data_IF_397468438656
#
_entry.id   IF_397468438656
#
_cell.length_a   1.000
_cell.length_b   1.000
_cell.length_c   1.000
_cell.angle_alpha   90.00
_cell.angle_beta   90.00
_cell.angle_gamma   90.00
#
_symmetry.space_group_name_H-M   'P 1'
#
loop_
_entity.id
_entity.type
_entity.pdbx_description
1 polymer ?
#
# COMPACT_ATOMS: atom_id res chain seq x y z
N UNK A 1 -54.02 50.18 -11.24
CA UNK A 1 -52.77 49.34 -11.93
C UNK A 1 -51.43 49.58 -10.02
N UNK A 2 -51.75 48.71 -9.87
CA UNK A 2 -51.24 48.35 -8.23
C UNK A 2 -50.18 47.40 -8.87
N UNK A 3 -49.13 47.28 -7.78
CA UNK A 3 -48.50 46.03 -7.97
C UNK A 3 -48.62 44.75 -7.28
N UNK A 4 -48.65 43.83 -7.47
CA UNK A 4 -48.77 42.60 -6.26
C UNK A 4 -47.54 42.32 -6.36
N UNK A 5 -47.68 41.60 -4.91
CA UNK A 5 -46.53 40.34 -4.87
C UNK A 5 -44.98 40.77 -3.95
N UNK A 6 -45.51 40.13 -2.56
CA UNK A 6 -44.43 39.69 -1.20
C UNK A 6 -43.75 38.97 -1.97
N UNK A 7 -42.42 38.92 -1.37
CA UNK A 7 -41.46 38.02 -1.97
C UNK A 7 -40.78 37.30 -0.89
N UNK A 8 -41.65 36.35 -0.36
CA UNK A 8 -40.79 34.84 0.39
C UNK A 8 -39.59 34.82 0.31
N UNK A 9 -38.88 34.58 1.58
CA UNK A 9 -37.84 34.37 2.12
C UNK A 9 -36.75 33.22 1.06
N UNK A 10 -35.34 33.92 0.78
CA UNK A 10 -34.59 32.62 0.80
C UNK A 10 -33.55 32.89 1.40
N UNK A 11 -33.44 31.66 2.40
CA UNK A 11 -32.67 31.42 3.99
C UNK A 11 -31.37 30.63 3.01
N UNK A 12 -30.76 31.99 3.61
CA UNK A 12 -29.28 31.45 3.47
C UNK A 12 -29.07 30.10 3.64
N UNK A 13 -28.65 28.92 2.66
CA UNK A 13 -28.25 27.82 2.51
C UNK A 13 -27.06 27.75 3.62
N UNK A 14 -26.63 27.22 4.77
CA UNK A 14 -25.74 26.70 5.20
C UNK A 14 -25.43 25.52 4.78
N UNK A 15 -24.34 25.44 4.15
CA UNK A 15 -23.78 24.27 3.34
C UNK A 15 -23.09 23.54 4.32
N UNK A 16 -24.07 22.39 5.30
CA UNK A 16 -23.55 21.33 5.86
C UNK A 16 -22.48 20.63 5.29
N UNK A 17 -21.07 20.60 5.75
CA UNK A 17 -20.28 20.01 5.00
C UNK A 17 -20.67 18.63 5.83
N UNK A 18 -21.27 17.89 5.88
CA UNK A 18 -21.64 16.47 6.10
C UNK A 18 -19.70 16.35 6.42
N UNK A 19 -19.71 14.92 7.52
CA UNK A 19 -18.10 14.35 7.52
C UNK A 19 -17.97 13.84 5.85
N UNK A 20 -16.78 14.01 5.38
CA UNK A 20 -16.39 13.83 3.92
C UNK A 20 -16.68 11.62 3.74
N UNK A 21 -17.49 11.51 3.28
CA UNK A 21 -17.29 10.05 3.02
C UNK A 21 -16.21 9.50 2.85
N UNK A 22 -14.93 8.81 3.67
CA UNK A 22 -14.37 8.17 3.39
C UNK A 22 -13.90 6.81 2.44
N UNK A 23 -13.77 6.74 1.35
CA UNK A 23 -13.47 5.65 0.96
C UNK A 23 -12.23 4.56 1.13
N UNK A 24 -12.65 3.42 1.31
CA UNK A 24 -11.75 2.39 1.69
C UNK A 24 -11.82 1.80 0.36
N UNK A 25 -10.57 1.14 -0.35
CA UNK A 25 -10.35 0.62 -1.64
C UNK A 25 -9.56 -0.92 -0.73
N UNK A 26 -9.92 -1.96 -1.43
CA UNK A 26 -9.03 -3.09 -1.50
C UNK A 26 -8.77 -3.56 -2.59
N UNK A 27 -7.49 -4.30 -2.51
CA UNK A 27 -6.76 -5.53 -2.99
C UNK A 27 -6.21 -6.68 -2.42
N UNK A 28 -6.20 -7.66 -3.41
CA UNK A 28 -6.71 -9.13 -3.24
C UNK A 28 -5.46 -9.59 -4.26
N UNK A 29 -4.33 -10.31 -3.46
CA UNK A 29 -3.26 -11.23 -4.46
C UNK A 29 -2.50 -12.11 -3.72
N UNK A 30 -1.49 -12.59 -4.57
CA UNK A 30 -0.74 -14.01 -4.37
C UNK A 30 0.82 -13.55 -4.00
N UNK A 31 1.20 -13.42 -2.96
CA UNK A 31 2.39 -13.38 -2.81
C UNK A 31 2.43 -13.67 -1.59
N UNK A 32 4.21 -14.39 -1.07
CA UNK A 32 4.85 -14.42 0.31
C UNK A 32 4.04 -16.25 0.80
N UNK A 33 4.04 -17.29 -0.34
CA UNK A 33 2.92 -18.36 -0.25
C UNK A 33 1.99 -18.27 0.38
N UNK A 34 1.08 -17.34 0.37
CA UNK A 34 -0.38 -17.22 0.59
C UNK A 34 -1.23 -16.16 -0.24
N UNK A 35 -2.83 -15.83 0.38
CA UNK A 35 -3.08 -14.79 -0.23
C UNK A 35 -2.96 -13.21 0.91
N UNK A 36 -2.66 -12.64 0.32
CA UNK A 36 -2.71 -11.37 0.61
C UNK A 36 -3.58 -10.11 0.18
N UNK A 37 -3.64 -9.30 1.53
CA UNK A 37 -4.90 -8.06 1.17
C UNK A 37 -3.93 -6.73 1.62
N UNK A 38 -4.33 -6.11 0.68
CA UNK A 38 -4.01 -4.55 0.45
C UNK A 38 -5.22 -3.91 1.23
N UNK A 39 -5.32 -2.56 2.42
CA UNK A 39 -6.28 -1.38 2.00
C UNK A 39 -5.67 -0.16 2.38
N UNK A 40 -6.82 0.48 1.61
CA UNK A 40 -6.15 2.04 1.59
C UNK A 40 -7.51 2.74 2.02
N UNK A 41 -7.40 3.99 2.56
CA UNK A 41 -8.40 4.82 3.26
C UNK A 41 -8.36 6.39 2.70
N UNK A 42 -8.88 6.43 1.83
CA UNK A 42 -8.61 7.94 1.41
C UNK A 42 -7.83 7.43 -0.53
N UNK A 43 -7.10 7.49 0.22
CA UNK A 43 -6.09 6.95 -1.08
C UNK A 43 -6.89 6.04 -2.52
N UNK A 44 -6.37 6.39 -3.96
CA UNK A 44 -7.49 5.50 -4.80
C UNK A 44 -6.63 4.78 -5.06
N UNK A 45 -7.27 3.53 -5.82
CA UNK A 45 -6.84 2.06 -6.22
C UNK A 45 -5.44 2.15 -6.88
N UNK A 46 -5.07 2.92 -7.64
CA UNK A 46 -3.51 2.58 -8.32
C UNK A 46 -2.49 2.50 -7.48
N UNK A 47 -2.86 3.33 -5.80
CA UNK A 47 -1.63 3.17 -4.75
C UNK A 47 -1.41 1.66 -4.61
N UNK A 48 -2.90 1.03 -4.06
CA UNK A 48 -2.66 -0.38 -3.69
C UNK A 48 -2.14 -1.20 -5.01
N UNK A 49 -1.81 -1.23 -6.46
CA UNK A 49 -1.14 -1.70 -7.18
C UNK A 49 0.13 -1.58 -7.24
N UNK A 50 1.12 0.06 -6.60
CA UNK A 50 1.99 0.44 -6.34
C UNK A 50 2.95 -0.79 -5.11
N UNK A 51 1.67 -0.77 -3.76
CA UNK A 51 2.09 -1.60 -2.53
C UNK A 51 2.30 -3.54 -3.33
N UNK A 52 1.21 -3.75 -4.39
CA UNK A 52 1.48 -5.36 -4.68
C UNK A 52 2.35 -4.98 -5.33
N UNK A 53 3.10 -4.61 -6.55
CA UNK A 53 4.42 -4.52 -6.80
C UNK A 53 5.56 -4.42 -6.35
N UNK A 54 5.31 -3.71 -4.90
CA UNK A 54 6.66 -3.44 -3.89
C UNK A 54 6.99 -4.82 -2.99
N UNK A 55 5.20 -5.24 -3.10
CA UNK A 55 5.51 -6.70 -2.21
C UNK A 55 6.40 -7.64 -2.85
N UNK A 56 5.48 -8.09 -4.18
CA UNK A 56 6.07 -8.80 -5.48
C UNK A 56 7.93 -8.50 -5.18
N UNK A 57 7.87 -7.64 -5.22
CA UNK A 57 9.89 -7.21 -5.58
C UNK A 57 10.20 -7.72 -4.70
N UNK A 58 9.26 -7.39 -3.12
CA UNK A 58 9.91 -8.14 -2.09
C UNK A 58 10.67 -9.59 -1.92
N UNK A 59 9.12 -10.13 -2.36
CA UNK A 59 9.35 -11.19 -2.35
C UNK A 59 10.23 -12.22 -3.50
N UNK A 60 10.27 -11.69 -4.65
CA UNK A 60 11.49 -11.94 -5.10
C UNK A 60 12.66 -11.87 -5.32
N UNK A 61 13.15 -10.83 -4.55
CA UNK A 61 14.26 -10.69 -3.79
C UNK A 61 14.75 -11.30 -2.57
N UNK A 62 14.04 -11.79 -2.06
CA UNK A 62 14.00 -12.41 -0.45
C UNK A 62 13.68 -13.76 -0.40
N UNK A 63 13.20 -14.29 -1.63
CA UNK A 63 12.35 -15.82 -1.03
C UNK A 63 14.05 -16.61 -1.25
N UNK A 64 13.73 -18.01 -0.85
CA UNK A 64 14.71 -19.01 -0.52
C UNK A 64 14.09 -20.16 -1.66
N UNK A 65 13.43 -19.69 -2.34
CA UNK A 65 12.63 -20.99 -3.15
C UNK A 65 13.45 -20.78 -4.75
N UNK A 66 14.21 -19.95 -4.96
CA UNK A 66 14.33 -19.69 -6.30
C UNK A 66 15.79 -19.29 -6.42
N UNK A 67 16.68 -19.83 -6.92
CA UNK A 67 17.87 -19.77 -6.71
C UNK A 67 18.80 -18.47 -7.16
N UNK A 68 17.89 -17.51 -7.90
CA UNK A 68 18.46 -16.05 -8.33
C UNK A 68 18.04 -15.13 -7.90
N UNK A 69 17.32 -15.52 -6.44
CA UNK A 69 17.16 -14.20 -5.54
C UNK A 69 18.53 -13.55 -5.01
N UNK A 70 18.63 -12.75 -4.33
CA UNK A 70 19.38 -12.56 -3.67
C UNK A 70 20.04 -13.14 -1.79
N UNK A 71 18.76 -13.82 -1.32
CA UNK A 71 18.78 -14.51 -0.16
C UNK A 71 19.09 -16.07 -0.45
N UNK A 72 18.90 -16.24 -1.32
CA UNK A 72 19.61 -17.63 -2.23
C UNK A 72 20.96 -17.78 -2.71
N UNK A 73 21.33 -16.59 -3.26
CA UNK A 73 22.75 -16.32 -2.73
C UNK A 73 23.37 -16.63 -2.26
N UNK A 74 23.18 -15.35 -1.11
CA UNK A 74 23.86 -15.05 0.12
C UNK A 74 23.63 -16.90 0.79
N UNK A 75 22.75 -17.68 1.05
CA UNK A 75 22.73 -18.96 1.33
C UNK A 75 23.89 -19.80 0.91
N UNK A 76 23.39 -19.71 -0.46
CA UNK A 76 25.10 -20.74 -1.23
C UNK A 76 26.17 -19.99 -1.20
N UNK A 77 26.16 -19.00 -0.24
CA UNK A 77 27.49 -18.02 -0.31
C UNK A 77 28.89 -18.94 0.99
N UNK A 78 27.67 -19.86 1.84
CA UNK A 78 28.17 -20.18 3.12
C UNK A 78 30.04 -20.60 2.98
N UNK A 79 30.31 -19.92 4.24
CA UNK A 79 31.78 -19.99 4.66
C UNK A 79 32.68 -18.50 3.61
N UNK A 80 31.92 -17.71 2.87
CA UNK A 80 32.64 -16.70 2.58
C UNK A 80 31.61 -15.71 2.71
N UNK A 81 32.68 -14.07 2.39
CA UNK A 81 32.17 -12.94 2.10
C UNK A 81 31.31 -12.79 0.86
N UNK A 82 30.15 -12.30 1.32
CA UNK A 82 29.05 -11.95 0.44
C UNK A 82 28.41 -10.66 0.15
N UNK A 83 28.79 -9.96 -0.81
CA UNK A 83 28.10 -8.60 -0.26
C UNK A 83 26.53 -8.73 -1.24
N UNK A 84 26.33 -7.91 0.16
CA UNK A 84 24.69 -7.67 0.12
C UNK A 84 23.83 -6.76 -0.02
N UNK A 85 22.82 -6.53 -0.20
CA UNK A 85 22.03 -5.02 -0.08
C UNK A 85 21.82 -4.54 1.29
N UNK A 86 21.66 -3.12 1.47
CA UNK A 86 21.34 -2.86 2.69
C UNK A 86 20.03 -3.05 3.22
N UNK A 87 18.89 -3.69 2.17
CA UNK A 87 18.11 -4.00 2.76
C UNK A 87 18.16 -5.73 3.63
N UNK A 88 18.64 -6.74 2.64
CA UNK A 88 19.55 -7.51 3.02
C UNK A 88 20.27 -7.65 4.85
N UNK A 89 21.02 -6.53 4.89
CA UNK A 89 21.70 -6.05 6.10
C UNK A 89 20.95 -6.11 6.86
N UNK A 90 19.91 -5.07 6.63
CA UNK A 90 19.06 -4.48 7.54
C UNK A 90 18.38 -6.10 8.33
N UNK A 91 17.92 -6.80 7.47
CA UNK A 91 17.00 -7.66 7.49
C UNK A 91 17.63 -8.78 8.53
N UNK A 92 18.73 -8.82 8.08
CA UNK A 92 19.87 -9.72 8.69
C UNK A 92 20.08 -9.38 10.38
N UNK A 93 20.89 -8.08 10.48
CA UNK A 93 20.62 -7.48 11.96
C UNK A 93 19.49 -7.46 12.42
N UNK A 94 18.52 -7.31 11.96
CA UNK A 94 17.11 -7.71 12.81
C UNK A 94 16.90 -9.10 13.75
N UNK A 95 17.05 -10.18 12.63
CA UNK A 95 17.23 -11.25 12.41
C UNK A 95 17.74 -12.38 13.49
N UNK A 96 18.91 -11.07 14.18
CA UNK A 96 20.05 -11.37 15.38
C UNK A 96 19.69 -11.02 16.35
N UNK A 97 19.14 -10.10 16.72
CA UNK A 97 18.42 -9.30 17.70
C UNK A 97 17.40 -10.49 18.54
#
# INVERSE_FOLDING_TARGET
MEPSRGRALRRGGHLDRGPASVTIERRVFQALGGECELYAVGLPAPRLADGEAWVHEMHDRLTRFTPTSELSRFNTGAGRWVEISPLLESLLRESLR
#
